data_IF_372076767472
#
_entry.id   IF_372076767472
#
_cell.length_a   1.000
_cell.length_b   1.000
_cell.length_c   1.000
_cell.angle_alpha   90.00
_cell.angle_beta   90.00
_cell.angle_gamma   90.00
#
_symmetry.space_group_name_H-M   'P 1'
#
loop_
_entity.id
_entity.type
_entity.pdbx_description
1 polymer ?
#
# COMPACT_ATOMS: atom_id res chain seq x y z
N UNK A 1 4.20 6.63 19.59
CA UNK A 1 3.45 6.43 18.67
C UNK A 1 4.08 5.59 17.91
N UNK A 2 3.05 4.26 17.59
CA UNK A 2 3.35 2.70 17.18
C UNK A 2 3.24 3.23 15.20
N UNK A 3 4.14 2.92 14.32
CA UNK A 3 4.13 2.43 13.48
C UNK A 3 3.77 1.30 12.74
N UNK A 4 2.86 0.95 12.09
CA UNK A 4 2.65 -0.20 11.30
C UNK A 4 2.80 -0.41 9.69
N UNK A 5 2.69 -1.39 8.99
CA UNK A 5 2.84 -1.92 8.09
C UNK A 5 2.36 -1.41 6.84
N UNK A 6 2.53 -0.56 5.79
CA UNK A 6 1.18 -0.11 5.10
C UNK A 6 0.74 1.40 5.80
N UNK A 7 1.21 2.05 7.07
CA UNK A 7 1.26 3.39 7.21
C UNK A 7 1.83 3.81 6.03
N UNK A 8 2.15 5.27 5.85
CA UNK A 8 2.46 5.93 4.92
C UNK A 8 3.00 7.63 5.90
N UNK A 9 4.22 7.80 5.36
CA UNK A 9 4.65 9.52 6.25
C UNK A 9 5.01 10.44 4.68
N UNK A 10 4.50 11.13 5.71
CA UNK A 10 5.15 12.53 5.20
C UNK A 10 6.36 13.31 5.42
N UNK A 11 7.49 13.18 4.47
CA UNK A 11 8.57 13.95 4.80
C UNK A 11 8.45 15.64 4.57
N UNK A 12 9.57 16.44 5.59
CA UNK A 12 9.59 17.34 5.00
C UNK A 12 9.38 18.64 4.16
N UNK A 13 9.85 17.48 3.12
CA UNK A 13 10.31 18.03 1.62
C UNK A 13 8.51 17.82 0.90
N UNK A 14 8.05 17.07 1.21
CA UNK A 14 6.72 16.63 0.96
C UNK A 14 6.60 15.01 0.29
N UNK A 15 7.61 14.20 0.12
CA UNK A 15 7.54 13.25 -0.36
C UNK A 15 6.94 12.19 0.13
N UNK A 16 6.66 11.21 0.55
CA UNK A 16 5.74 9.69 0.62
C UNK A 16 6.24 8.72 0.80
N UNK A 17 6.72 8.51 1.84
CA UNK A 17 7.12 6.99 2.44
C UNK A 17 6.33 6.23 3.01
N UNK A 18 6.66 4.53 2.42
CA UNK A 18 5.73 3.83 2.85
C UNK A 18 6.55 2.79 4.11
N UNK A 19 5.79 2.77 5.15
CA UNK A 19 6.31 1.91 6.21
C UNK A 19 6.08 0.37 5.75
N UNK A 20 7.26 -0.38 6.57
CA UNK A 20 7.86 -1.85 5.87
C UNK A 20 8.04 -2.17 7.59
N UNK A 21 7.06 -3.63 7.45
CA UNK A 21 6.58 -4.30 8.64
C UNK A 21 6.22 -3.18 9.78
N UNK A 22 6.45 -3.97 10.81
CA UNK A 22 5.36 -3.17 12.50
C UNK A 22 6.67 -3.32 13.73
N UNK A 23 7.77 -3.69 13.12
CA UNK A 23 8.83 -3.29 14.18
C UNK A 23 10.06 -2.32 13.76
N UNK A 24 9.82 -1.17 14.92
CA UNK A 24 10.74 -0.07 14.43
C UNK A 24 11.69 0.26 15.91
N UNK A 25 12.15 0.75 15.46
CA UNK A 25 13.49 1.79 16.41
C UNK A 25 12.42 2.94 16.75
N UNK A 26 13.00 3.60 17.84
CA UNK A 26 12.48 4.63 17.91
C UNK A 26 13.01 6.21 17.27
N UNK A 27 14.01 6.24 16.49
CA UNK A 27 14.88 7.31 15.64
C UNK A 27 14.34 6.78 14.24
N UNK A 28 13.78 5.90 14.15
CA UNK A 28 13.74 5.61 12.37
C UNK A 28 12.44 4.42 12.50
N UNK A 29 11.73 4.04 10.78
CA UNK A 29 10.53 3.11 10.59
C UNK A 29 11.54 2.59 9.62
N UNK A 30 11.47 1.48 9.39
CA UNK A 30 11.90 0.70 7.91
C UNK A 30 11.05 1.01 7.35
N UNK A 31 11.20 1.42 6.21
CA UNK A 31 10.53 2.65 5.04
C UNK A 31 11.44 3.26 3.85
N UNK A 32 10.94 3.12 2.88
CA UNK A 32 11.31 4.00 1.51
C UNK A 32 10.73 4.66 1.10
N UNK A 33 11.14 6.27 0.37
CA UNK A 33 10.01 6.65 -0.41
C UNK A 33 9.19 6.40 -1.34
N UNK A 34 8.07 6.03 -1.80
CA UNK A 34 7.46 5.83 -2.88
C UNK A 34 7.09 6.78 -3.46
N UNK A 35 7.00 8.28 -3.05
CA UNK A 35 6.46 9.25 -4.23
C UNK A 35 7.76 10.75 -3.29
N UNK A 36 7.71 10.79 -4.70
CA UNK A 36 7.97 12.51 -4.57
C UNK A 36 7.70 14.01 -5.32
N UNK A 37 7.29 15.02 -4.57
CA UNK A 37 6.71 16.00 -5.37
C UNK A 37 7.67 16.26 -7.08
N UNK A 38 6.84 16.59 -7.87
CA UNK A 38 7.30 16.52 -9.34
C UNK A 38 6.43 17.49 -9.75
N UNK A 39 7.01 18.69 -10.92
CA UNK A 39 6.72 19.59 -11.54
C UNK A 39 5.71 18.57 -12.82
N UNK A 40 6.63 17.51 -12.96
CA UNK A 40 5.81 16.93 -14.39
C UNK A 40 4.30 16.56 -13.89
N UNK A 41 3.41 16.76 -15.38
CA UNK A 41 1.66 16.10 -14.49
C UNK A 41 2.31 14.59 -14.72
N UNK A 42 1.43 14.04 -13.76
CA UNK A 42 1.47 12.45 -13.16
C UNK A 42 -0.24 12.08 -12.67
N UNK A 43 -0.05 10.97 -12.87
CA UNK A 43 -1.67 10.50 -12.24
C UNK A 43 -1.67 10.96 -10.88
N UNK A 44 -0.51 10.39 -10.14
CA UNK A 44 -0.56 11.03 -8.48
C UNK A 44 -1.23 12.68 -8.24
N UNK A 45 -1.88 13.43 -8.02
CA UNK A 45 -2.38 14.63 -7.53
C UNK A 45 -2.96 14.68 -6.37
N UNK A 46 -2.50 15.61 -5.50
CA UNK A 46 -2.91 16.06 -5.03
C UNK A 46 -3.11 18.25 -4.40
N UNK A 47 -4.14 18.38 -4.14
CA UNK A 47 -4.04 19.93 -3.62
C UNK A 47 -2.96 21.08 -4.46
N UNK A 48 -2.76 20.60 -5.48
CA UNK A 48 -2.04 21.53 -6.73
C UNK A 48 -0.48 20.94 -6.74
N UNK A 49 -0.37 19.81 -6.27
CA UNK A 49 1.13 18.95 -6.19
C UNK A 49 0.90 17.06 -7.40
N UNK A 50 1.83 17.53 -8.03
CA UNK A 50 1.79 16.15 -8.97
C UNK A 50 3.38 15.81 -7.90
N UNK A 51 2.69 13.70 -7.69
CA UNK A 51 3.63 12.98 -7.47
C UNK A 51 4.32 12.34 -8.29
N UNK A 52 5.47 11.52 -8.31
CA UNK A 52 6.05 10.89 -9.39
C UNK A 52 6.64 9.27 -8.39
N UNK A 53 5.93 8.75 -8.62
CA UNK A 53 6.61 7.35 -8.44
C UNK A 53 7.97 6.75 -8.37
N UNK A 54 8.93 6.48 -7.55
CA UNK A 54 9.96 6.53 -7.70
C UNK A 54 10.36 5.01 -7.67
N UNK A 55 10.10 4.10 -6.59
CA UNK A 55 10.08 2.81 -7.13
C UNK A 55 8.92 2.27 -7.77
N UNK A 56 9.45 2.24 -9.27
CA UNK A 56 8.40 1.58 -10.26
C UNK A 56 8.42 -0.03 -10.57
N UNK A 57 9.32 -0.53 -10.05
CA UNK A 57 9.73 -1.86 -9.64
C UNK A 57 9.75 -2.75 -8.57
N UNK A 58 9.07 -3.41 -7.17
CA UNK A 58 8.94 -3.65 -6.44
C UNK A 58 9.90 -4.60 -5.99
N UNK A 59 11.22 -4.91 -6.61
CA UNK A 59 12.47 -5.78 -6.15
C UNK A 59 12.96 -4.90 -5.20
N UNK A 60 13.49 -5.76 -4.42
CA UNK A 60 14.86 -5.31 -3.25
C UNK A 60 15.55 -4.50 -3.92
N UNK A 61 16.09 -4.75 -5.00
CA UNK A 61 17.21 -4.07 -5.67
C UNK A 61 16.53 -2.85 -6.02
N UNK A 62 15.55 -2.14 -6.73
CA UNK A 62 14.92 -0.85 -7.01
C UNK A 62 15.29 -0.25 -5.64
N UNK A 63 14.36 -0.76 -4.77
CA UNK A 63 13.93 0.11 -3.38
C UNK A 63 15.50 0.10 -3.09
N UNK A 64 16.41 -0.80 -2.90
CA UNK A 64 17.61 -0.23 -2.16
C UNK A 64 18.14 0.51 -3.26
N UNK A 65 18.46 0.88 -4.49
CA UNK A 65 18.89 1.87 -5.45
C UNK A 65 18.14 3.08 -4.71
N UNK A 66 17.06 3.67 -4.82
CA UNK A 66 16.23 4.80 -4.22
C UNK A 66 15.88 5.20 -3.27
N UNK A 67 16.73 4.02 -2.06
CA UNK A 67 16.82 4.63 -0.51
C UNK A 67 17.38 5.38 0.06
N UNK A 68 16.82 6.69 0.48
CA UNK A 68 17.37 8.00 0.63
C UNK A 68 18.35 7.32 1.57
N UNK A 69 17.98 7.15 3.42
CA UNK A 69 18.92 6.06 4.14
C UNK A 69 18.41 4.73 4.03
N UNK A 70 19.85 4.55 4.84
CA UNK A 70 19.85 2.91 4.58
C UNK A 70 20.82 2.32 6.32
N UNK A 71 20.34 1.72 6.87
CA UNK A 71 21.29 1.25 7.75
C UNK A 71 21.01 -0.02 8.39
N UNK A 72 22.89 -0.86 8.10
CA UNK A 72 22.85 -2.34 8.54
C UNK A 72 22.22 -2.87 10.01
N UNK A 73 20.95 -3.61 9.97
CA UNK A 73 20.45 -4.38 10.78
C UNK A 73 20.40 -5.76 11.16
N UNK A 74 21.22 -5.90 12.02
CA UNK A 74 21.75 -7.45 12.29
C UNK A 74 20.96 -8.25 12.63
N UNK A 75 19.27 -8.01 12.74
CA UNK A 75 18.14 -8.65 13.02
C UNK A 75 18.13 -9.20 11.17
N UNK A 76 18.25 -8.76 10.38
CA UNK A 76 18.29 -8.64 8.68
C UNK A 76 19.46 -9.34 8.04
N UNK A 77 20.65 -8.96 8.96
CA UNK A 77 22.27 -9.39 8.31
C UNK A 77 22.08 -8.62 7.19
N UNK A 78 21.69 -7.30 6.53
CA UNK A 78 21.58 -6.33 5.76
C UNK A 78 21.65 -4.98 6.06
N UNK A 79 21.86 -4.29 4.60
CA UNK A 79 21.57 -2.51 4.63
C UNK A 79 19.92 -2.63 4.72
N UNK A 80 18.97 -2.05 5.51
CA UNK A 80 17.83 -1.94 5.31
C UNK A 80 17.60 -0.33 5.32
N UNK A 81 16.47 -0.16 3.91
CA UNK A 81 16.22 1.05 3.82
C UNK A 81 15.28 1.89 5.14
N UNK A 82 15.89 2.49 5.84
CA UNK A 82 15.04 3.50 6.72
C UNK A 82 14.37 5.15 6.51
N UNK A 83 13.47 5.01 7.64
CA UNK A 83 13.47 6.64 7.15
C UNK A 83 13.12 7.46 8.45
N UNK A 84 14.41 8.66 8.95
CA UNK A 84 14.29 8.80 10.12
C UNK A 84 12.96 9.60 10.89
N UNK A 85 12.78 9.42 11.96
CA UNK A 85 11.43 9.93 12.64
C UNK A 85 12.08 11.63 12.65
N UNK A 86 13.07 11.96 12.67
CA UNK A 86 13.35 13.60 12.55
C UNK A 86 12.84 14.09 11.19
N UNK A 87 12.41 13.37 9.81
CA UNK A 87 12.29 13.68 8.77
C UNK A 87 11.13 13.24 8.60
N UNK A 88 10.13 12.91 9.63
CA UNK A 88 8.79 13.07 9.51
C UNK A 88 7.85 14.08 9.76
N UNK A 89 7.07 14.94 9.03
CA UNK A 89 6.59 15.67 9.03
C UNK A 89 5.08 15.22 9.69
N UNK A 90 4.32 14.38 9.02
CA UNK A 90 2.83 13.53 9.34
C UNK A 90 2.94 12.09 8.77
N UNK A 91 1.95 11.91 9.70
CA UNK A 91 1.92 10.32 9.81
C UNK A 91 0.33 10.34 8.92
N UNK A 92 0.42 9.41 8.47
CA UNK A 92 -1.08 8.28 7.66
C UNK A 92 -1.17 7.59 7.96
N UNK A 93 -2.38 7.08 8.65
CA UNK A 93 -3.06 5.55 9.31
C UNK A 93 -3.92 5.32 8.32
N UNK A 94 -3.95 4.06 7.94
CA UNK A 94 -4.82 3.03 6.86
C UNK A 94 -6.36 3.49 7.68
N UNK A 95 -6.33 3.14 9.31
CA UNK A 95 -7.34 2.70 9.92
C UNK A 95 -8.20 4.20 10.13
N UNK A 96 -7.74 5.51 10.04
CA UNK A 96 -8.21 6.91 9.93
C UNK A 96 -8.37 6.95 8.97
N UNK A 97 -7.92 7.25 7.68
CA UNK A 97 -8.32 7.14 6.03
C UNK A 97 -10.06 6.29 6.52
N UNK A 98 -9.84 4.70 6.94
CA UNK A 98 -11.36 4.60 6.59
C UNK A 98 -12.55 5.11 7.49
N UNK A 99 -12.17 5.75 8.39
CA UNK A 99 -12.78 6.25 9.05
C UNK A 99 -13.21 7.98 8.56
N UNK A 100 -12.12 8.22 7.78
CA UNK A 100 -12.61 9.46 6.98
C UNK A 100 -13.33 9.53 5.73
N UNK A 101 -13.15 8.66 5.10
CA UNK A 101 -14.14 7.72 3.47
C UNK A 101 -15.83 8.10 4.48
N UNK A 102 -15.73 6.99 5.35
CA UNK A 102 -17.35 7.37 6.19
C UNK A 102 -17.79 8.74 6.09
N UNK A 103 -16.94 9.13 7.10
CA UNK A 103 -17.39 10.86 7.24
C UNK A 103 -17.87 11.57 5.51
N UNK A 104 -16.70 11.59 4.62
CA UNK A 104 -17.03 11.74 3.62
C UNK A 104 -16.19 11.59 2.36
N UNK A 105 -16.78 11.04 1.16
CA UNK A 105 -16.14 10.25 -0.06
C UNK A 105 -16.48 11.48 -1.06
N UNK A 106 -15.27 12.02 -1.91
CA UNK A 106 -14.87 12.79 -2.74
C UNK A 106 -14.91 12.68 -4.10
N UNK A 107 -14.71 11.26 -4.35
CA UNK A 107 -15.15 10.76 -6.08
C UNK A 107 -15.34 8.94 -5.76
N UNK A 108 -15.93 9.08 -7.24
CA UNK A 108 -16.27 7.60 -7.49
C UNK A 108 -15.32 6.19 -6.81
N UNK A 109 -13.78 6.48 -6.89
CA UNK A 109 -13.34 5.35 -6.41
C UNK A 109 -12.63 5.30 -4.67
N UNK A 110 -13.58 6.67 -4.24
CA UNK A 110 -13.39 6.79 -2.75
C UNK A 110 -14.67 6.41 -2.59
N UNK A 111 -15.63 6.14 -2.93
CA UNK A 111 -17.11 5.44 -2.69
C UNK A 111 -17.05 4.10 -2.58
N UNK A 112 -16.19 3.17 -4.34
CA UNK A 112 -16.34 2.04 -3.91
C UNK A 112 -15.26 1.47 -2.97
N UNK A 113 -14.11 2.66 -2.50
CA UNK A 113 -13.72 2.03 -1.67
C UNK A 113 -14.69 1.76 0.12
N UNK A 114 -15.21 2.76 -0.34
CA UNK A 114 -16.20 2.64 1.46
C UNK A 114 -17.25 1.69 1.12
N UNK A 115 -17.80 1.20 -0.06
CA UNK A 115 -18.29 0.10 -0.39
C UNK A 115 -18.06 -1.46 -0.06
N UNK A 116 -16.32 -1.44 -0.01
CA UNK A 116 -15.42 -2.76 0.26
C UNK A 116 -15.34 -2.44 1.39
N UNK A 117 -15.14 -1.45 2.45
CA UNK A 117 -14.80 -1.34 3.26
C UNK A 117 -16.15 -1.67 4.39
N UNK A 118 -17.75 -1.64 3.87
CA UNK A 118 -18.68 -1.90 4.34
C UNK A 118 -18.78 -3.08 4.47
N UNK A 119 -18.86 -3.43 2.99
CA UNK A 119 -19.14 -5.23 2.50
C UNK A 119 -17.75 -5.95 3.29
N UNK A 120 -17.06 -6.13 3.65
CA UNK A 120 -15.90 -6.60 4.49
C UNK A 120 -16.26 -6.60 6.23
N UNK A 121 -16.21 -5.24 6.70
CA UNK A 121 -16.94 -4.88 7.70
C UNK A 121 -18.09 -5.30 8.73
N UNK A 122 -18.91 -5.29 7.60
CA UNK A 122 -20.46 -5.76 8.27
C UNK A 122 -20.79 -7.63 8.33
N UNK A 123 -19.77 -7.83 7.55
CA UNK A 123 -19.80 -9.47 7.16
C UNK A 123 -19.03 -10.14 8.21
N UNK A 124 -17.13 -9.70 8.83
CA UNK A 124 -16.62 -10.40 9.03
C UNK A 124 -16.71 -10.02 10.27
N UNK A 125 -17.20 -8.22 10.80
CA UNK A 125 -17.02 -7.55 12.06
C UNK A 125 -15.63 -7.22 12.53
N UNK A 126 -14.73 -6.74 10.82
CA UNK A 126 -13.27 -6.29 10.82
C UNK A 126 -13.47 -5.35 10.33
N UNK A 127 -12.60 -4.23 10.48
CA UNK A 127 -12.31 -3.28 9.93
C UNK A 127 -11.02 -2.86 8.73
N UNK A 128 -11.47 -2.78 7.55
CA UNK A 128 -10.37 -2.73 7.12
C UNK A 128 -9.64 -1.35 6.72
N UNK A 129 -8.30 -1.33 7.00
CA UNK A 129 -7.64 0.31 6.56
C UNK A 129 -7.30 0.09 5.34
N UNK A 130 -7.33 1.39 5.03
CA UNK A 130 -7.11 2.11 3.31
C UNK A 130 -5.81 2.58 2.99
N UNK A 131 -5.04 2.05 2.34
CA UNK A 131 -3.63 2.27 1.77
C UNK A 131 -3.33 2.94 0.61
N UNK A 132 -1.96 2.40 0.06
CA UNK A 132 -2.07 2.89 -0.93
C UNK A 132 -1.85 4.49 -1.23
N UNK A 133 -2.50 4.65 -2.81
CA UNK A 133 -2.61 6.16 -3.16
C UNK A 133 -3.74 6.96 -2.56
N UNK A 134 -4.63 6.20 -2.15
CA UNK A 134 -6.09 6.61 -1.52
C UNK A 134 -5.71 7.13 -0.10
N UNK A 135 -4.62 6.38 0.43
CA UNK A 135 -4.39 6.59 1.97
C UNK A 135 -3.72 7.82 2.11
N UNK A 136 -2.75 8.30 1.33
CA UNK A 136 -2.59 10.06 0.99
C UNK A 136 -3.56 10.93 0.41
N UNK A 137 -4.30 10.64 -0.28
CA UNK A 137 -5.57 11.28 -1.04
C UNK A 137 -4.86 11.80 -2.36
N UNK A 138 -3.71 11.04 -3.20
CA UNK A 138 -3.48 11.13 -4.38
C UNK A 138 -3.61 10.65 -5.82
N UNK A 139 -5.18 9.48 -5.13
CA UNK A 139 -4.80 8.78 -6.06
C UNK A 139 -5.46 9.14 -7.57
N UNK A 140 -5.40 8.74 -8.82
CA UNK A 140 -6.11 8.67 -9.68
C UNK A 140 -7.28 7.95 -9.54
N UNK A 141 -8.54 8.99 -10.16
CA UNK A 141 -9.96 8.03 -10.22
C UNK A 141 -10.22 6.82 -11.57
N UNK A 142 -9.61 7.33 -12.06
CA UNK A 142 -9.90 6.27 -13.26
C UNK A 142 -8.84 5.00 -13.46
N UNK A 143 -7.72 5.13 -12.95
CA UNK A 143 -6.26 4.13 -12.78
C UNK A 143 -5.72 3.76 -11.35
N UNK A 144 -6.04 4.68 -10.29
CA UNK A 144 -5.83 4.18 -9.43
C UNK A 144 -6.57 2.65 -8.67
N UNK A 145 -5.39 1.70 -7.90
CA UNK A 145 -6.46 0.41 -7.54
C UNK A 145 -6.81 0.98 -5.78
N UNK A 146 -7.96 0.06 -5.55
CA UNK A 146 -8.27 0.00 -4.09
C UNK A 146 -7.10 -0.55 -3.34
N UNK A 147 -6.58 0.01 -2.12
CA UNK A 147 -5.56 -1.32 -1.54
C UNK A 147 -6.25 -0.63 -0.10
N UNK A 148 -6.28 -2.46 0.77
CA UNK A 148 -6.96 -2.33 1.78
C UNK A 148 -5.54 -3.34 2.88
N UNK A 149 -5.75 -2.67 3.73
CA UNK A 149 -5.08 -3.49 5.06
C UNK A 149 -6.14 -4.06 5.89
N UNK A 150 -5.73 -5.46 6.40
CA UNK A 150 -6.06 -5.99 7.68
C UNK A 150 -5.43 -6.54 9.13
N UNK A 151 -5.10 -5.68 9.78
CA UNK A 151 -4.02 -5.69 10.84
C UNK A 151 -4.81 -7.15 11.68
N UNK A 152 -4.05 -7.84 11.95
CA UNK A 152 -4.00 -9.28 13.16
C UNK A 152 -4.03 -10.44 12.26
N UNK A 153 -3.55 -11.41 12.72
CA UNK A 153 -4.19 -12.98 12.18
C UNK A 153 -5.07 -13.41 12.27
N UNK A 154 -6.44 -13.21 13.35
CA UNK A 154 -7.66 -13.83 13.08
C UNK A 154 -8.52 -13.15 12.00
N UNK A 155 -8.07 -11.75 12.26
CA UNK A 155 -9.16 -10.60 11.52
C UNK A 155 -8.43 -10.82 10.23
N UNK A 156 -7.00 -10.86 9.52
CA UNK A 156 -6.87 -11.85 8.01
C UNK A 156 -7.27 -13.20 7.94
N UNK A 157 -7.64 -13.86 8.57
CA UNK A 157 -8.06 -14.93 8.25
C UNK A 157 -9.34 -15.35 8.06
N UNK A 158 -10.23 -14.33 8.77
CA UNK A 158 -11.32 -14.09 8.79
C UNK A 158 -11.86 -13.25 7.42
N UNK A 159 -11.06 -12.59 7.27
CA UNK A 159 -11.51 -11.34 5.80
C UNK A 159 -11.14 -12.33 4.91
N UNK A 160 -10.12 -13.22 4.41
CA UNK A 160 -9.43 -13.98 3.32
C UNK A 160 -10.59 -14.52 3.03
N UNK A 161 -11.21 -15.88 4.06
CA UNK A 161 -11.96 -16.87 3.79
C UNK A 161 -13.32 -16.19 3.57
N UNK A 162 -14.27 -15.33 4.32
CA UNK A 162 -15.00 -14.46 3.70
C UNK A 162 -14.74 -14.23 2.13
N UNK A 163 -13.78 -13.28 1.56
CA UNK A 163 -13.77 -12.94 0.56
C UNK A 163 -13.56 -13.96 -0.33
N UNK A 164 -13.25 -15.36 -0.25
CA UNK A 164 -13.13 -16.57 -1.02
C UNK A 164 -14.20 -17.49 -1.24
N UNK A 165 -15.18 -17.09 0.05
CA UNK A 165 -16.75 -17.99 0.03
C UNK A 165 -17.49 -16.97 -1.04
N UNK A 166 -17.27 -15.66 -1.44
CA UNK A 166 -17.82 -14.69 -1.64
C UNK A 166 -17.17 -13.81 -3.21
N UNK A 167 -17.07 -14.94 -4.05
CA UNK A 167 -16.65 -14.81 -5.47
C UNK A 167 -17.82 -13.78 -6.25
N UNK A 168 -18.34 -13.46 -6.18
CA UNK A 168 -19.44 -12.68 -7.17
C UNK A 168 -19.87 -11.38 -6.36
N UNK A 169 -19.11 -10.91 -5.35
CA UNK A 169 -18.86 -9.77 -4.35
C UNK A 169 -17.15 -9.39 -5.29
N UNK A 170 -16.49 -9.97 -4.88
CA UNK A 170 -14.98 -10.09 -4.96
C UNK A 170 -14.51 -10.70 -6.04
N UNK A 171 -14.85 -10.39 -7.47
CA UNK A 171 -14.65 -11.19 -8.05
C UNK A 171 -13.54 -11.68 -9.02
N UNK A 172 -12.87 -12.18 -9.19
CA UNK A 172 -11.45 -12.98 -9.63
C UNK A 172 -11.55 -12.11 -10.99
N UNK A 173 -9.77 -11.58 -11.37
CA UNK A 173 -9.45 -11.48 -12.91
C UNK A 173 -10.17 -12.25 -13.86
N UNK A 174 -10.59 -11.45 -15.04
CA UNK A 174 -11.43 -11.75 -16.23
C UNK A 174 -10.91 -10.95 -17.37
N UNK A 175 -10.93 -11.47 -18.40
CA UNK A 175 -10.69 -11.32 -19.83
C UNK A 175 -8.75 -10.74 -20.14
N UNK A 176 -7.44 -12.40 -19.77
CA UNK A 176 -6.61 -11.78 -19.70
C UNK A 176 -6.04 -11.36 -18.37
N UNK A 177 -6.57 -10.70 -17.88
CA UNK A 177 -5.81 -9.55 -16.60
C UNK A 177 -5.32 -10.66 -15.62
N UNK A 178 -5.38 -12.02 -15.57
CA UNK A 178 -5.01 -13.33 -14.50
C UNK A 178 -3.23 -13.64 -15.83
N UNK A 179 -3.52 -13.57 -17.09
CA UNK A 179 -2.04 -13.45 -17.62
C UNK A 179 -1.18 -12.36 -17.63
N UNK A 180 -1.57 -10.84 -17.60
CA UNK A 180 -1.06 -9.73 -17.52
C UNK A 180 -0.28 -9.38 -16.16
N UNK A 181 -1.40 -10.17 -15.08
CA UNK A 181 -1.15 -10.00 -13.87
C UNK A 181 0.62 -11.07 -13.22
N UNK A 182 0.49 -12.31 -14.01
CA UNK A 182 1.34 -13.55 -13.92
C UNK A 182 2.36 -12.92 -14.22
N UNK A 183 2.82 -12.37 -16.39
CA UNK A 183 3.64 -12.38 -16.41
C UNK A 183 4.61 -10.82 -15.77
N UNK A 184 3.58 -9.74 -15.19
CA UNK A 184 4.09 -8.75 -14.65
C UNK A 184 4.71 -9.13 -13.17
N UNK A 185 3.70 -9.75 -12.47
CA UNK A 185 4.52 -10.52 -11.28
C UNK A 185 5.89 -11.45 -11.20
N UNK A 186 6.07 -12.22 -12.24
CA UNK A 186 7.06 -13.02 -12.66
C UNK A 186 8.36 -12.12 -13.11
N UNK A 187 8.05 -11.34 -14.12
CA UNK A 187 9.13 -10.04 -14.02
C UNK A 187 9.24 -9.45 -12.78
N UNK A 188 8.74 -9.13 -12.00
CA UNK A 188 8.71 -8.11 -10.29
C UNK A 188 9.82 -9.10 -9.29
N UNK A 189 9.36 -10.57 -9.45
CA UNK A 189 9.34 -11.21 -8.41
C UNK A 189 10.85 -12.42 -8.83
N UNK A 190 10.75 -12.13 -10.37
CA UNK A 190 12.32 -13.28 -10.91
C UNK A 190 11.63 -14.69 -10.82
N UNK A 191 10.60 -15.39 -10.09
CA UNK A 191 10.03 -16.20 -9.83
C UNK A 191 9.06 -16.81 -11.69
N UNK A 192 9.51 -18.04 -12.30
CA UNK A 192 8.62 -18.61 -13.03
C UNK A 192 7.35 -18.55 -13.46
N UNK A 193 6.69 -17.64 -14.54
CA UNK A 193 5.21 -17.58 -14.23
C UNK A 193 4.30 -18.50 -13.61
N UNK A 194 4.66 -19.82 -13.89
CA UNK A 194 3.88 -21.11 -13.00
C UNK A 194 4.02 -20.68 -11.57
N UNK A 195 5.10 -20.42 -10.61
CA UNK A 195 5.14 -20.23 -9.78
C UNK A 195 4.48 -19.15 -8.79
N UNK A 196 4.44 -17.79 -9.65
CA UNK A 196 3.56 -16.84 -9.86
C UNK A 196 1.86 -17.21 -9.32
N UNK A 197 1.82 -17.74 -9.89
CA UNK A 197 0.12 -18.72 -10.56
C UNK A 197 -0.34 -19.17 -8.96
N UNK A 198 0.40 -19.71 -8.41
CA UNK A 198 -0.02 -20.32 -7.13
C UNK A 198 -0.31 -19.63 -6.37
N UNK A 199 0.85 -18.50 -6.29
CA UNK A 199 0.12 -17.39 -5.24
C UNK A 199 -1.26 -16.58 -5.60
N UNK A 200 -1.57 -16.98 -6.59
CA UNK A 200 -3.36 -16.17 -7.18
C UNK A 200 -4.23 -17.16 -6.06
N UNK A 201 -4.90 -16.73 -5.69
CA UNK A 201 -6.27 -16.85 -4.48
C UNK A 201 -7.25 -16.01 -5.05
N UNK A 202 -8.39 -16.94 -5.88
CA UNK A 202 -9.61 -17.17 -6.35
C UNK A 202 -10.66 -16.69 -4.36
#
# INVERSE_FOLDING_TARGET
MQFLDHYYVELRNGSLGVVVGSSHARSFVIGYVKYKPTVNKTPWFRSGIHYERIVKYYSASSVREHANWRMYIPHYDCDVPIIPISEVARLYNPLDRSIELERKTSDKLEVEALRLIHEVSINTGVLPGVTGSLLPAIHNVESSDIDLVVYGLRESTRVVEYIAENSRVFESFRDGKLEEWRISASRSTGLPAREVEKFYRN
#
